data_IF_264849807231
#
_entry.id   IF_264849807231
#
_cell.length_a   1.000
_cell.length_b   1.000
_cell.length_c   1.000
_cell.angle_alpha   90.00
_cell.angle_beta   90.00
_cell.angle_gamma   90.00
#
_symmetry.space_group_name_H-M   'P 1'
#
loop_
_entity.id
_entity.type
_entity.pdbx_description
1 polymer ?
#
# COMPACT_ATOMS: atom_id res chain seq x y z
N UNK A 1 -6.08 -13.04 13.18
CA UNK A 1 -5.02 -12.17 14.21
C UNK A 1 -4.53 -11.79 13.01
N UNK A 2 -4.57 -10.43 13.91
CA UNK A 2 -3.91 -9.39 13.12
C UNK A 2 -2.30 -9.59 12.57
N UNK A 3 -1.84 -9.63 11.40
CA UNK A 3 -0.50 -9.00 10.75
C UNK A 3 -0.42 -7.64 11.49
N UNK A 4 0.67 -7.54 12.11
CA UNK A 4 1.06 -5.91 12.66
C UNK A 4 2.12 -6.13 11.43
N UNK A 5 1.51 -5.36 10.54
CA UNK A 5 2.45 -4.59 9.85
C UNK A 5 3.00 -3.30 10.73
N UNK A 6 3.87 -3.11 11.08
CA UNK A 6 4.28 -2.43 12.54
C UNK A 6 3.95 -1.12 11.49
N UNK A 7 3.15 0.11 12.18
CA UNK A 7 2.84 1.15 11.60
C UNK A 7 3.43 2.13 11.32
N UNK A 8 5.09 1.98 10.33
CA UNK A 8 5.18 3.04 9.85
C UNK A 8 4.32 2.92 8.38
N UNK A 9 3.99 4.63 7.80
CA UNK A 9 3.25 4.65 6.85
C UNK A 9 4.61 4.85 5.90
N UNK A 10 5.03 4.48 5.53
CA UNK A 10 6.67 4.72 4.81
C UNK A 10 6.85 5.90 4.05
N UNK A 11 7.10 6.56 4.44
CA UNK A 11 7.82 7.68 3.63
C UNK A 11 8.99 7.92 3.34
N UNK A 12 8.85 7.15 1.59
CA UNK A 12 10.46 6.29 1.61
C UNK A 12 10.85 7.52 0.78
N UNK A 13 11.82 9.06 1.03
CA UNK A 13 12.54 9.62 -0.01
C UNK A 13 13.55 9.64 -0.28
N UNK A 14 13.98 9.29 -1.41
CA UNK A 14 15.67 8.86 -1.62
C UNK A 14 16.24 9.88 -1.73
N UNK A 15 17.48 9.92 -0.73
CA UNK A 15 18.97 10.82 -0.92
C UNK A 15 19.67 10.15 -2.46
N UNK A 16 19.58 10.76 -3.76
CA UNK A 16 20.59 10.21 -4.50
C UNK A 16 21.71 9.89 -3.95
N UNK A 17 22.55 8.52 -3.72
CA UNK A 17 24.25 8.11 -3.97
C UNK A 17 24.00 7.45 -2.52
N UNK A 18 22.94 6.62 -1.78
CA UNK A 18 22.73 5.91 -0.48
C UNK A 18 22.23 4.37 -0.79
N UNK A 19 23.30 3.48 -0.34
CA UNK A 19 22.49 2.09 -0.59
C UNK A 19 21.73 1.76 0.90
N UNK A 20 21.22 2.62 1.85
CA UNK A 20 20.68 2.84 3.54
C UNK A 20 19.20 3.78 2.89
N UNK A 21 18.15 2.65 3.00
CA UNK A 21 16.84 3.34 3.13
C UNK A 21 16.49 4.24 4.60
N UNK A 22 17.29 5.48 4.47
CA UNK A 22 16.60 6.28 5.85
C UNK A 22 14.76 6.77 5.55
N UNK A 23 14.32 6.05 6.62
CA UNK A 23 12.60 6.75 6.67
C UNK A 23 13.04 8.13 6.93
N UNK A 24 13.17 8.81 5.93
CA UNK A 24 12.86 10.71 5.68
C UNK A 24 11.69 10.90 5.96
N UNK A 25 10.67 11.17 7.40
CA UNK A 25 10.10 12.02 7.27
C UNK A 25 9.65 13.06 6.32
N UNK A 26 8.78 13.08 5.59
CA UNK A 26 8.64 14.18 4.55
C UNK A 26 8.63 15.76 5.04
N UNK A 27 9.95 16.17 4.58
CA UNK A 27 9.92 17.62 5.08
C UNK A 27 8.71 18.49 4.38
N UNK A 28 8.02 17.98 4.00
CA UNK A 28 6.67 18.90 3.64
C UNK A 28 5.16 18.84 4.44
N UNK A 29 4.75 19.11 4.91
CA UNK A 29 3.61 19.26 5.48
C UNK A 29 2.25 18.83 4.48
N UNK A 30 2.69 17.55 3.57
CA UNK A 30 0.93 17.44 3.00
C UNK A 30 0.21 16.35 3.47
N UNK A 31 -0.87 17.12 3.50
CA UNK A 31 -1.72 16.37 4.26
C UNK A 31 -2.36 14.92 3.33
N UNK A 32 -1.96 13.59 3.69
CA UNK A 32 -2.00 12.10 2.98
C UNK A 32 -3.39 11.57 3.17
N UNK A 33 -4.05 11.59 2.04
CA UNK A 33 -5.43 10.86 2.55
C UNK A 33 -5.09 9.26 1.81
N UNK A 34 -5.59 8.41 3.30
CA UNK A 34 -5.36 6.98 3.12
C UNK A 34 -6.39 6.11 2.86
N UNK A 35 -6.92 4.97 1.47
CA UNK A 35 -7.82 4.40 1.39
C UNK A 35 -7.35 3.12 0.73
N UNK A 36 -8.19 2.21 0.80
CA UNK A 36 -8.61 0.83 0.08
C UNK A 36 -9.44 0.57 -0.54
N UNK A 37 -9.11 -0.52 -1.22
CA UNK A 37 -10.58 -0.90 -2.23
C UNK A 37 -11.48 -1.81 -1.67
N UNK A 38 -11.15 -2.32 -0.49
CA UNK A 38 -11.61 -3.73 0.18
C UNK A 38 -11.21 -4.07 1.60
N UNK A 39 -9.94 -3.70 2.20
CA UNK A 39 -9.54 -4.67 3.02
C UNK A 39 -10.18 -3.69 4.60
N UNK A 40 -10.65 -4.47 5.81
CA UNK A 40 -10.87 -3.50 6.85
C UNK A 40 -9.56 -3.54 7.79
N UNK A 41 -8.96 -4.19 7.56
CA UNK A 41 -7.41 -4.23 8.31
C UNK A 41 -6.94 -2.75 8.17
N UNK A 42 -6.48 -2.46 7.10
CA UNK A 42 -5.96 -1.15 6.47
C UNK A 42 -6.83 0.09 7.15
N UNK A 43 -8.14 0.12 6.93
CA UNK A 43 -8.88 1.01 7.74
C UNK A 43 -8.60 1.40 9.70
N UNK A 44 -8.58 0.09 10.08
CA UNK A 44 -8.58 0.17 11.69
C UNK A 44 -7.29 0.10 12.00
N UNK A 45 -6.42 0.14 10.94
CA UNK A 45 -4.34 0.48 11.20
C UNK A 45 -4.44 2.03 11.06
N UNK A 46 -4.96 2.53 10.15
CA UNK A 46 -5.07 4.01 9.77
C UNK A 46 -5.36 4.92 10.96
N UNK A 47 -6.90 4.15 11.35
CA UNK A 47 -7.38 4.52 12.54
C UNK A 47 -6.55 4.43 13.57
N UNK A 48 -6.17 3.82 14.13
CA UNK A 48 -4.97 3.19 15.70
C UNK A 48 -4.04 4.68 14.86
N UNK A 49 -3.26 4.21 13.99
CA UNK A 49 -2.42 5.15 13.88
C UNK A 49 -2.61 6.57 13.01
N UNK A 50 -3.85 7.49 14.04
CA UNK A 50 -4.05 8.56 13.42
C UNK A 50 -3.14 9.95 14.09
N UNK A 51 -2.42 9.97 12.78
CA UNK A 51 -1.49 11.36 12.78
C UNK A 51 -2.04 12.41 12.26
N UNK A 52 -1.46 13.64 12.70
CA UNK A 52 -2.67 14.74 12.16
C UNK A 52 -2.31 15.15 10.59
N UNK A 53 -1.11 13.92 9.80
CA UNK A 53 -0.45 14.10 8.03
C UNK A 53 -1.36 12.98 7.74
N UNK A 54 -2.53 11.77 8.22
CA UNK A 54 -2.93 10.89 7.50
C UNK A 54 -4.82 10.56 8.05
N UNK A 55 -5.17 10.69 6.82
CA UNK A 55 -6.47 10.61 7.04
C UNK A 55 -7.25 9.51 6.26
N UNK A 56 -8.35 8.55 6.85
CA UNK A 56 -8.59 7.61 5.93
C UNK A 56 -9.80 8.13 5.68
N UNK A 57 -10.10 7.70 4.34
CA UNK A 57 -11.35 8.70 3.45
C UNK A 57 -11.69 8.04 2.64
N UNK A 58 -12.09 6.23 3.12
CA UNK A 58 -12.60 5.64 2.82
C UNK A 58 -12.48 4.68 1.02
N UNK A 59 -13.19 4.03 0.45
CA UNK A 59 -13.22 3.63 -0.69
C UNK A 59 -12.55 4.15 -2.01
N UNK A 60 -11.68 4.33 -2.63
CA UNK A 60 -10.78 5.10 -3.72
C UNK A 60 -11.75 5.07 -4.83
N UNK A 61 -12.82 4.55 -5.52
CA UNK A 61 -13.43 4.47 -6.53
C UNK A 61 -14.06 6.05 -6.25
N UNK A 62 -14.58 6.31 -5.37
CA UNK A 62 -15.41 7.38 -4.76
C UNK A 62 -14.46 8.76 -5.35
N UNK A 63 -13.31 8.52 -5.16
CA UNK A 63 -12.26 9.83 -5.47
C UNK A 63 -11.48 9.62 -6.29
N UNK A 64 -11.39 9.23 -7.29
CA UNK A 64 -11.43 8.63 -9.12
C UNK A 64 -11.15 10.11 -9.69
N UNK A 65 -12.46 11.04 -9.57
CA UNK A 65 -12.65 12.38 -9.84
C UNK A 65 -11.79 13.27 -9.53
N UNK A 66 -11.85 13.30 -8.22
CA UNK A 66 -11.46 13.91 -6.99
C UNK A 66 -9.65 14.41 -7.24
N UNK A 67 -8.95 13.30 -7.16
CA UNK A 67 -7.83 13.69 -7.48
C UNK A 67 -7.14 14.68 -8.25
N UNK A 68 -7.60 14.35 -9.27
CA UNK A 68 -7.48 15.83 -10.10
C UNK A 68 -7.45 16.89 -10.20
N UNK A 69 -8.04 17.23 -8.71
CA UNK A 69 -8.71 18.45 -8.75
C UNK A 69 -7.60 19.09 -7.60
N UNK A 70 -6.88 18.34 -6.67
CA UNK A 70 -6.13 18.38 -5.39
C UNK A 70 -4.64 18.10 -5.38
N UNK A 71 -4.45 19.01 -6.16
CA UNK A 71 -3.16 18.82 -5.87
C UNK A 71 -1.95 19.70 -4.89
N UNK A 72 -2.47 19.69 -3.96
CA UNK A 72 -1.24 19.87 -2.41
C UNK A 72 -1.99 18.42 -2.27
N UNK A 73 -2.63 17.71 -2.20
CA UNK A 73 -2.82 16.02 -1.03
C UNK A 73 -2.48 15.30 -1.63
N UNK A 74 -1.41 14.54 -1.02
CA UNK A 74 -1.19 12.99 -1.54
C UNK A 74 -2.22 11.96 -1.33
N UNK A 75 -2.28 11.39 -1.75
CA UNK A 75 -3.42 9.79 -1.89
C UNK A 75 -2.59 9.00 -2.06
N UNK A 76 -2.49 8.21 -0.79
CA UNK A 76 -2.24 6.62 -0.95
C UNK A 76 -3.28 5.54 -0.96
N UNK A 77 -3.10 4.75 -2.19
CA UNK A 77 -4.08 3.32 -2.52
C UNK A 77 -3.51 2.34 -1.54
N UNK A 78 -4.16 2.01 -0.57
CA UNK A 78 -3.75 0.08 -0.96
C UNK A 78 -4.83 -0.73 -2.17
N UNK A 79 -3.94 -1.52 -2.91
CA UNK A 79 -4.43 -2.27 -3.07
C UNK A 79 -3.77 -3.76 -3.39
N UNK A 80 -5.06 -4.46 -2.87
CA UNK A 80 -5.17 -6.15 -2.54
C UNK A 80 -5.79 -6.99 -3.38
N UNK A 81 -4.62 -7.78 -4.12
CA UNK A 81 -4.61 -8.48 -5.40
C UNK A 81 -3.89 -9.67 -5.23
N UNK A 82 -4.33 -11.37 -5.20
CA UNK A 82 -5.81 -11.28 -5.67
C UNK A 82 -6.44 -10.91 -4.02
N UNK A 83 -7.72 -9.92 -4.05
CA UNK A 83 -8.56 -9.05 -3.28
C UNK A 83 -9.24 -10.03 -2.46
N UNK A 84 -9.50 -9.82 -1.13
CA UNK A 84 -10.18 -10.43 -0.27
C UNK A 84 -11.44 -9.36 0.38
N UNK A 85 -12.90 -10.27 0.26
CA UNK A 85 -12.62 -11.61 0.19
C UNK A 85 -13.03 -12.52 -1.27
N UNK A 86 -13.11 -11.42 -2.28
CA UNK A 86 -13.64 -12.04 -3.58
C UNK A 86 -12.71 -12.98 -4.62
N UNK A 87 -11.57 -12.92 -4.28
CA UNK A 87 -9.92 -13.29 -4.71
C UNK A 87 -9.95 -13.34 -6.06
N UNK A 88 -9.87 -11.85 -6.93
CA UNK A 88 -10.12 -11.11 -7.59
C UNK A 88 -8.75 -10.81 -7.87
N UNK A 89 -8.21 -10.71 -8.85
CA UNK A 89 -7.41 -9.55 -9.31
C UNK A 89 -7.54 -7.95 -9.16
N UNK A 90 -6.99 -7.15 -8.66
CA UNK A 90 -7.20 -5.50 -8.62
C UNK A 90 -6.04 -4.97 -9.44
N UNK A 91 -5.94 -3.76 -9.95
CA UNK A 91 -4.93 -2.74 -9.88
C UNK A 91 -5.89 -1.43 -9.23
N UNK A 92 -4.63 -0.45 -9.36
CA UNK A 92 -5.08 1.45 -8.98
C UNK A 92 -5.78 1.80 -9.57
N UNK A 93 -6.97 2.45 -8.80
CA UNK A 93 -8.08 3.20 -9.53
C UNK A 93 -7.79 4.31 -9.43
N UNK A 94 -7.06 4.69 -8.48
CA UNK A 94 -6.65 6.66 -8.53
C UNK A 94 -5.51 6.92 -9.54
N UNK A 95 -5.28 7.80 -10.20
CA UNK A 95 -4.39 8.56 -11.07
C UNK A 95 -3.99 9.72 -10.65
N UNK A 96 -2.68 9.95 -10.85
CA UNK A 96 -1.90 11.38 -10.67
C UNK A 96 -0.52 11.72 -9.98
N UNK A 97 0.05 12.78 -10.04
CA UNK A 97 1.33 12.71 -9.50
C UNK A 97 1.82 12.71 -8.06
N UNK A 98 0.29 12.84 -7.16
CA UNK A 98 0.30 12.76 -5.88
C UNK A 98 -0.17 11.61 -5.69
N UNK A 99 -0.50 10.75 -6.62
CA UNK A 99 -1.01 9.05 -5.72
C UNK A 99 0.17 7.86 -5.62
N UNK A 100 0.43 7.76 -4.41
CA UNK A 100 1.06 6.44 -4.08
C UNK A 100 0.25 5.19 -3.61
N UNK A 101 0.44 4.15 -4.88
CA UNK A 101 -0.26 2.51 -4.59
C UNK A 101 0.44 2.33 -4.12
N UNK A 102 0.11 1.16 -3.31
CA UNK A 102 0.99 0.13 -2.46
C UNK A 102 0.23 -1.19 -2.76
N UNK A 103 0.80 -1.91 -3.22
CA UNK A 103 -0.08 -3.44 -3.60
C UNK A 103 0.21 -4.59 -2.16
N UNK A 104 -0.70 -4.76 -1.91
CA UNK A 104 -0.63 -6.22 -1.39
C UNK A 104 -0.86 -7.70 -1.71
N UNK A 105 0.33 -8.02 -1.74
CA UNK A 105 0.35 -9.44 -2.55
C UNK A 105 0.78 -10.63 -2.00
N UNK A 106 -0.22 -10.55 -0.56
CA UNK A 106 0.00 -11.69 0.48
C UNK A 106 -1.07 -12.87 -0.41
N UNK A 107 -1.90 -12.80 -1.03
CA UNK A 107 -2.57 -13.95 -2.21
C UNK A 107 -1.58 -13.81 -3.17
N UNK A 108 -0.78 -13.44 -3.71
CA UNK A 108 -0.30 -13.67 -5.24
C UNK A 108 0.72 -14.79 -5.01
N UNK A 109 -0.07 -16.17 -4.82
CA UNK A 109 0.97 -17.03 -5.22
C UNK A 109 0.47 -18.35 -5.37
N UNK A 110 0.67 -19.12 -6.73
CA UNK A 110 0.18 -20.50 -7.36
C UNK A 110 -0.73 -20.82 -6.92
N UNK A 111 -0.95 -21.07 -5.65
CA UNK A 111 -2.14 -21.79 -4.65
C UNK A 111 -3.40 -21.09 -4.76
N UNK A 112 -3.33 -19.70 -4.87
CA UNK A 112 -4.55 -18.82 -4.61
C UNK A 112 -4.95 -18.25 -6.15
N UNK A 113 -3.97 -18.03 -6.66
CA UNK A 113 -4.09 -17.57 -8.45
C UNK A 113 -3.19 -17.76 -9.91
N UNK A 114 -3.42 -17.78 -10.52
CA UNK A 114 -2.71 -18.11 -12.04
C UNK A 114 -1.83 -16.92 -11.83
N UNK A 115 -0.59 -17.24 -11.97
CA UNK A 115 0.87 -16.24 -11.94
C UNK A 115 0.41 -15.62 -13.81
N UNK A 116 -0.23 -14.22 -14.16
CA UNK A 116 -0.53 -14.18 -15.49
C UNK A 116 0.96 -13.32 -16.13
N UNK A 117 1.49 -12.65 -15.28
CA UNK A 117 2.83 -11.51 -15.38
C UNK A 117 3.52 -11.55 -14.22
N UNK A 118 4.81 -11.12 -14.40
CA UNK A 118 5.31 -10.93 -13.41
C UNK A 118 4.74 -9.71 -12.44
N UNK A 119 4.91 -9.34 -11.19
CA UNK A 119 4.55 -8.29 -10.67
C UNK A 119 6.07 -6.69 -10.36
N UNK A 120 5.08 -6.17 -11.43
CA UNK A 120 6.29 -5.20 -11.54
C UNK A 120 6.12 -3.41 -11.15
N UNK A 121 5.11 -3.44 -9.88
CA UNK A 121 4.68 -2.71 -9.30
C UNK A 121 5.58 -1.88 -8.80
N UNK A 122 5.60 -0.39 -7.92
CA UNK A 122 6.33 0.44 -7.41
C UNK A 122 6.72 -0.03 -5.61
N UNK A 123 5.76 -0.28 -5.32
CA UNK A 123 5.52 -0.72 -4.06
C UNK A 123 4.81 -2.21 -3.78
N UNK A 124 5.44 -3.30 -3.82
CA UNK A 124 4.58 -4.30 -3.16
C UNK A 124 5.37 -5.01 -2.02
N UNK A 125 4.01 -5.83 -1.19
CA UNK A 125 4.12 -6.15 0.09
C UNK A 125 3.81 -7.53 -0.35
N UNK A 126 4.49 -8.31 0.56
CA UNK A 126 4.41 -10.06 0.40
C UNK A 126 4.25 -10.56 2.07
N UNK A 127 3.93 -11.70 2.21
CA UNK A 127 3.83 -12.41 3.77
C UNK A 127 3.75 -13.84 3.13
N UNK A 128 4.62 -14.60 4.09
CA UNK A 128 5.12 -16.11 4.50
C UNK A 128 3.86 -16.80 4.92
N UNK A 129 2.91 -15.98 5.86
CA UNK A 129 1.62 -16.43 6.23
C UNK A 129 1.28 -17.03 5.67
N UNK A 130 0.63 -16.54 4.41
CA UNK A 130 -0.06 -16.74 3.12
C UNK A 130 0.52 -17.84 2.28
N UNK A 131 2.03 -17.66 2.37
CA UNK A 131 2.88 -18.32 1.14
C UNK A 131 3.41 -19.78 1.80
N UNK A 132 3.13 -20.33 3.32
CA UNK A 132 4.05 -21.40 3.70
C UNK A 132 2.96 -21.60 4.73
N UNK A 133 1.83 -21.20 5.14
CA UNK A 133 0.98 -21.04 6.17
C UNK A 133 1.34 -20.58 8.18
N UNK A 134 2.87 -20.45 7.63
CA UNK A 134 3.67 -19.61 9.08
C UNK A 134 3.26 -18.38 9.87
N UNK A 135 1.97 -18.58 9.85
CA UNK A 135 1.68 -16.55 10.47
C UNK A 135 1.70 -16.79 11.53
N UNK A 136 2.54 -17.27 12.41
CA UNK A 136 3.23 -17.13 14.32
C UNK A 136 4.84 -16.31 13.77
N UNK A 137 4.96 -16.71 12.42
CA UNK A 137 6.66 -16.30 12.17
C UNK A 137 6.56 -14.72 12.17
N UNK A 138 5.94 -13.92 11.66
CA UNK A 138 5.41 -12.52 11.63
C UNK A 138 5.99 -11.76 10.78
N UNK A 139 6.45 -12.73 9.35
CA UNK A 139 7.44 -12.31 8.59
C UNK A 139 6.67 -11.79 7.28
N UNK A 140 6.99 -10.99 7.16
CA UNK A 140 6.98 -9.86 5.83
C UNK A 140 8.00 -9.51 4.84
N UNK A 141 7.51 -9.06 3.65
CA UNK A 141 8.71 -8.80 2.37
C UNK A 141 8.04 -7.24 1.92
N UNK A 142 8.96 -6.41 1.41
CA UNK A 142 8.15 -5.49 0.92
C UNK A 142 9.40 -5.12 -0.26
N UNK A 143 9.03 -5.28 -1.17
CA UNK A 143 9.72 -4.74 -2.30
C UNK A 143 9.62 -3.60 -2.77
N UNK A 144 10.11 -3.00 -3.53
CA UNK A 144 10.25 -1.67 -4.28
C UNK A 144 10.53 -1.50 -5.32
N UNK A 145 10.26 -0.49 -6.21
CA UNK A 145 11.17 -0.20 -7.68
C UNK A 145 11.15 0.89 -7.84
N UNK A 146 12.02 2.00 -8.80
CA UNK A 146 12.01 2.84 -8.68
C UNK A 146 11.98 3.08 -10.33
N UNK A 147 11.19 3.35 -11.07
CA UNK A 147 10.97 3.45 -12.48
C UNK A 147 11.38 5.03 -12.59
N UNK A 148 12.64 5.17 -13.18
CA UNK A 148 13.83 6.55 -13.41
C UNK A 148 12.60 7.22 -14.49
#
# INVERSE_FOLDING_TARGET
WRSVVSGAILDCKFRSGSNTCTCLVSDEPSQKQIRAIHDLAYRGQTEIFDSADNSWKGDARAWTKRTKSLNSTTFIEFVTSPNNPDALLKEGVLEGENVRTIYDYAYYWPHFTAISHQAEEDIMLFTLSKLTGHAGSRLGQISYSSTS
#
